data_IF_691289989863
#
_entry.id   IF_691289989863
#
_cell.length_a   1.000
_cell.length_b   1.000
_cell.length_c   1.000
_cell.angle_alpha   90.00
_cell.angle_beta   90.00
_cell.angle_gamma   90.00
#
_symmetry.space_group_name_H-M   'P 1'
#
loop_
_entity.id
_entity.type
_entity.pdbx_description
1 polymer ?
#
# COMPACT_ATOMS: atom_id res chain seq x y z
N UNK A 1 -4.14 5.84 8.03
CA UNK A 1 -4.29 5.53 6.57
C UNK A 1 -4.30 6.75 5.59
N UNK A 2 -3.99 6.43 4.51
CA UNK A 2 -3.48 7.84 3.49
C UNK A 2 -4.13 6.98 1.96
N UNK A 3 -5.36 8.01 1.49
CA UNK A 3 -5.84 7.77 0.17
C UNK A 3 -5.03 9.03 -0.76
N UNK A 4 -4.63 7.85 -1.74
CA UNK A 4 -4.28 8.02 -3.24
C UNK A 4 -4.80 8.13 -3.97
N UNK A 5 -4.63 9.29 -4.95
CA UNK A 5 -6.06 9.57 -5.98
C UNK A 5 -5.57 8.36 -7.21
N UNK A 6 -4.85 7.71 -7.69
CA UNK A 6 -5.01 6.83 -8.33
C UNK A 6 -3.79 5.26 -8.10
N UNK A 7 -3.95 4.33 -8.83
CA UNK A 7 -3.33 3.29 -8.69
C UNK A 7 -1.58 2.93 -9.19
N UNK A 8 -1.53 4.65 -10.12
CA UNK A 8 -0.30 4.59 -10.75
C UNK A 8 0.70 5.39 -9.84
N UNK A 9 -0.10 6.09 -8.70
CA UNK A 9 0.73 6.72 -7.54
C UNK A 9 1.00 5.89 -5.72
N UNK A 10 0.20 5.13 -6.17
CA UNK A 10 -0.36 3.50 -5.63
C UNK A 10 0.98 2.42 -6.11
N UNK A 11 1.63 2.37 -7.03
CA UNK A 11 2.32 1.82 -6.98
C UNK A 11 3.68 2.12 -7.48
N UNK A 12 3.68 3.46 -7.88
CA UNK A 12 5.18 3.97 -7.32
C UNK A 12 5.74 4.21 -5.90
N UNK A 13 4.28 4.66 -4.88
CA UNK A 13 4.47 4.34 -3.73
C UNK A 13 5.24 3.56 -3.65
N UNK A 14 4.72 2.16 -3.62
CA UNK A 14 5.56 0.61 -3.51
C UNK A 14 7.03 0.83 -3.87
N UNK A 15 7.12 1.18 -5.11
CA UNK A 15 8.39 0.65 -5.37
C UNK A 15 9.44 1.83 -4.59
N UNK A 16 8.76 3.33 -4.42
CA UNK A 16 9.48 4.19 -3.62
C UNK A 16 10.20 3.37 -1.87
N UNK A 17 8.78 2.37 -1.64
CA UNK A 17 8.94 2.00 -0.55
C UNK A 17 10.37 0.75 -0.68
N UNK A 18 10.13 -0.02 -1.42
CA UNK A 18 11.27 -1.12 -1.87
C UNK A 18 12.30 -0.33 -2.00
N UNK A 19 12.42 0.19 -2.41
CA UNK A 19 14.33 1.12 -2.70
C UNK A 19 14.68 1.47 -1.83
N UNK A 20 14.45 2.05 -0.72
CA UNK A 20 14.51 2.56 0.64
C UNK A 20 14.76 0.68 1.88
N UNK A 21 14.08 0.00 1.76
CA UNK A 21 14.19 -1.14 2.25
C UNK A 21 13.23 -1.45 3.52
N UNK A 22 12.42 -0.52 3.27
CA UNK A 22 10.97 -0.13 3.94
C UNK A 22 10.49 -1.91 3.92
N UNK A 23 10.28 -1.78 5.65
CA UNK A 23 9.10 -3.13 6.14
C UNK A 23 7.52 -3.25 5.38
N UNK A 24 7.68 -4.44 4.75
CA UNK A 24 6.56 -4.22 3.56
C UNK A 24 6.09 -5.76 3.89
N UNK A 25 4.06 -5.58 4.29
CA UNK A 25 3.43 -6.80 5.36
C UNK A 25 3.42 -8.21 4.37
N UNK A 26 3.29 -7.61 3.02
CA UNK A 26 2.45 -8.78 1.74
C UNK A 26 3.61 -9.04 0.84
N UNK A 27 5.01 -9.79 0.90
CA UNK A 27 5.63 -9.31 0.03
C UNK A 27 5.51 -10.71 -1.23
N UNK A 28 5.19 -10.60 -2.48
CA UNK A 28 4.71 -11.11 -3.21
C UNK A 28 3.38 -10.73 -3.98
N UNK A 29 2.67 -10.06 -2.76
CA UNK A 29 1.26 -9.59 -2.98
C UNK A 29 0.60 -8.17 -2.77
N UNK A 30 1.97 -7.22 -3.11
CA UNK A 30 1.90 -5.90 -1.86
C UNK A 30 0.47 -4.97 -1.92
N UNK A 31 0.06 -5.17 -3.03
CA UNK A 31 -1.29 -4.49 -3.60
C UNK A 31 -2.18 -5.26 -3.14
N UNK A 32 -2.76 -5.32 -2.68
CA UNK A 32 -4.43 -6.19 -2.30
C UNK A 32 -5.60 -5.39 -1.94
N UNK A 33 -6.67 -5.78 -2.35
CA UNK A 33 -8.40 -5.02 -1.45
C UNK A 33 -7.71 -5.14 0.26
N UNK A 34 -8.30 -3.51 0.24
CA UNK A 34 -8.49 -3.57 2.10
C UNK A 34 -9.00 -5.05 2.71
N UNK A 35 -9.87 -5.72 2.20
CA UNK A 35 -10.90 -6.86 2.48
C UNK A 35 -11.42 -7.54 1.70
N UNK A 36 -12.07 -8.96 2.30
CA UNK A 36 -12.66 -9.65 0.85
C UNK A 36 -14.15 -8.53 0.50
N UNK A 37 -14.15 -8.97 -0.58
CA UNK A 37 -14.58 -8.10 -1.93
C UNK A 37 -14.84 -6.44 -1.97
N UNK A 38 -13.99 -5.98 -1.39
CA UNK A 38 -13.33 -4.48 -1.37
C UNK A 38 -12.69 -4.01 -2.83
N UNK A 39 -13.40 -3.15 -3.52
CA UNK A 39 -12.88 -2.05 -4.67
C UNK A 39 -11.65 -1.57 -4.08
N UNK A 40 -11.16 -1.18 -2.74
CA UNK A 40 -10.23 -0.71 -2.41
C UNK A 40 -9.13 -1.19 -2.43
N UNK A 41 -8.25 -0.57 -3.17
CA UNK A 41 -6.57 -1.75 -3.28
C UNK A 41 -5.82 -0.50 -1.91
N UNK A 42 -5.11 -1.43 -1.42
CA UNK A 42 -3.85 -0.92 -0.24
C UNK A 42 -2.79 -1.11 -0.59
N UNK A 43 -1.74 -1.06 0.09
CA UNK A 43 -0.59 -1.48 0.45
C UNK A 43 0.22 -1.11 1.87
N UNK A 44 0.38 -2.17 2.97
CA UNK A 44 0.83 -2.07 4.20
C UNK A 44 2.66 -2.24 4.36
N UNK A 45 2.51 -1.39 5.21
CA UNK A 45 3.97 -1.17 5.55
C UNK A 45 4.47 -0.78 7.46
N UNK A 46 5.14 -1.05 7.79
CA UNK A 46 5.76 -0.50 8.98
C UNK A 46 6.70 0.51 8.75
N UNK A 47 6.60 1.80 9.95
CA UNK A 47 7.47 2.53 9.72
C UNK A 47 8.94 2.25 10.78
N UNK A 48 10.19 2.89 10.67
CA UNK A 48 10.95 2.27 11.37
C UNK A 48 11.02 2.31 13.02
N UNK A 49 9.74 3.13 13.60
CA UNK A 49 9.15 2.85 15.01
C UNK A 49 8.25 1.90 15.50
N UNK A 50 8.36 1.40 14.08
CA UNK A 50 7.45 -0.20 14.26
C UNK A 50 5.74 -0.04 13.87
N UNK A 51 5.40 1.57 13.31
CA UNK A 51 3.97 1.74 13.68
C UNK A 51 3.22 1.10 12.27
N UNK A 52 2.25 0.73 11.55
CA UNK A 52 1.70 0.20 10.81
C UNK A 52 1.52 0.97 10.34
N UNK A 53 1.46 1.63 8.82
CA UNK A 53 0.83 2.12 7.96
C UNK A 53 -0.11 1.60 7.19
N UNK A 54 -0.60 2.50 6.42
CA UNK A 54 -1.58 2.17 5.14
C UNK A 54 -1.49 3.07 4.06
N UNK A 55 -1.34 2.72 2.47
CA UNK A 55 -1.89 3.50 1.56
C UNK A 55 -3.27 2.61 0.88
N UNK A 56 -3.43 3.61 0.55
CA UNK A 56 -5.07 2.90 -0.56
C UNK A 56 -5.16 4.07 -1.49
N UNK A 57 -6.19 3.69 -2.36
CA UNK A 57 -7.05 4.19 -3.73
C UNK A 57 -8.45 3.24 -3.49
N UNK A 58 -9.18 4.44 -3.71
CA UNK A 58 -10.94 4.44 -3.00
C UNK A 58 -11.76 4.09 -4.37
N UNK A 59 -12.19 2.96 -4.47
CA UNK A 59 -12.72 2.85 -5.93
C UNK A 59 -12.33 1.92 -7.04
N UNK A 60 -11.02 1.60 -6.93
CA UNK A 60 -10.40 0.70 -7.61
C UNK A 60 -10.09 1.08 -9.37
N UNK A 61 -10.43 2.65 -8.93
CA UNK A 61 -10.36 2.57 -11.10
C UNK A 61 -9.12 3.59 -11.55
#
# INVERSE_FOLDING_TARGET
SFHLPDMTTLRKALAHLKSIGADIEDPGDEIGPEGPGSNNMGLWFHDPDGYRWELSVLGGK
#
